data_IF_025539967051
#
_entry.id   IF_025539967051
#
_cell.length_a   1.000
_cell.length_b   1.000
_cell.length_c   1.000
_cell.angle_alpha   90.00
_cell.angle_beta   90.00
_cell.angle_gamma   90.00
#
_symmetry.space_group_name_H-M   'P 1'
#
loop_
_entity.id
_entity.type
_entity.pdbx_description
1 polymer ?
#
# COMPACT_ATOMS: atom_id res chain seq x y z
N UNK A 1 25.28 -21.42 27.78
CA UNK A 1 26.05 -21.27 26.16
C UNK A 1 26.59 -22.56 25.95
N UNK A 2 26.60 -23.20 24.99
CA UNK A 2 27.07 -24.74 24.62
C UNK A 2 28.26 -24.82 24.59
N UNK A 3 29.32 -24.20 23.94
CA UNK A 3 31.27 -24.26 24.34
C UNK A 3 31.09 -24.34 23.24
N UNK A 4 29.92 -24.25 21.54
CA UNK A 4 30.18 -24.52 20.16
C UNK A 4 30.72 -23.08 19.63
N UNK A 5 31.62 -23.81 18.86
CA UNK A 5 32.34 -22.48 18.15
C UNK A 5 30.93 -21.75 17.03
N UNK A 6 31.10 -20.66 17.06
CA UNK A 6 29.82 -20.17 15.86
C UNK A 6 30.57 -19.61 14.93
N UNK A 7 30.63 -19.73 13.41
CA UNK A 7 30.84 -19.47 12.50
C UNK A 7 30.05 -18.33 11.90
N UNK A 8 30.72 -17.32 12.46
CA UNK A 8 30.19 -15.91 12.04
C UNK A 8 30.31 -15.64 10.53
N UNK A 9 29.53 -14.95 9.94
CA UNK A 9 29.27 -14.54 8.70
C UNK A 9 30.66 -13.74 8.35
N UNK A 10 31.33 -14.23 6.98
CA UNK A 10 32.51 -13.57 6.67
C UNK A 10 32.05 -12.06 6.03
N UNK A 11 31.13 -11.51 5.53
CA UNK A 11 30.19 -10.74 5.26
C UNK A 11 29.40 -10.38 6.21
N UNK A 12 29.63 -8.54 6.52
CA UNK A 12 28.87 -7.80 6.39
C UNK A 12 27.48 -7.94 5.59
N UNK A 13 25.86 -7.29 6.59
CA UNK A 13 24.92 -6.97 5.70
C UNK A 13 25.15 -5.95 4.75
N UNK A 14 25.99 -5.00 4.68
CA UNK A 14 26.35 -4.31 3.51
C UNK A 14 27.06 -4.48 2.21
N UNK A 15 26.98 -6.21 2.55
CA UNK A 15 27.80 -6.57 1.45
C UNK A 15 27.56 -7.48 0.96
N UNK A 16 26.10 -7.81 1.34
CA UNK A 16 25.34 -8.51 0.57
C UNK A 16 24.56 -8.38 -0.84
N UNK A 17 24.53 -9.20 -1.62
CA UNK A 17 24.00 -8.89 -3.11
C UNK A 17 22.37 -8.97 -3.57
N UNK A 18 21.74 -9.12 -1.86
CA UNK A 18 20.56 -9.17 -2.27
C UNK A 18 20.11 -8.02 -0.87
N UNK A 19 18.51 -7.81 -1.28
CA UNK A 19 17.91 -6.92 -0.45
C UNK A 19 17.18 -7.35 0.31
N UNK A 20 16.74 -7.32 1.76
CA UNK A 20 15.60 -7.54 2.43
C UNK A 20 14.76 -7.24 3.19
N UNK A 21 13.91 -6.68 3.31
CA UNK A 21 12.46 -5.71 3.60
C UNK A 21 11.68 -6.75 4.85
N UNK A 22 11.50 -6.12 6.04
CA UNK A 22 10.33 -6.45 6.62
C UNK A 22 9.32 -5.95 6.81
N UNK A 23 7.66 -6.61 6.77
CA UNK A 23 6.26 -6.14 6.53
C UNK A 23 6.17 -6.81 7.84
N UNK A 24 5.16 -5.46 9.24
CA UNK A 24 4.43 -5.84 9.70
C UNK A 24 2.89 -6.30 9.12
N UNK A 25 2.29 -7.01 10.20
CA UNK A 25 1.31 -7.43 9.88
C UNK A 25 0.22 -6.96 10.87
N UNK A 26 -1.06 -6.08 10.39
CA UNK A 26 -2.07 -5.59 11.61
C UNK A 26 -3.24 -6.63 11.83
N UNK A 27 -3.82 -6.55 12.96
CA UNK A 27 -5.56 -7.30 12.96
C UNK A 27 -6.63 -6.16 12.75
N UNK A 28 -6.40 -5.11 12.03
CA UNK A 28 -7.44 -4.20 12.36
C UNK A 28 -8.51 -4.70 11.82
N UNK A 29 -8.85 -6.06 11.22
CA UNK A 29 -10.24 -6.43 10.94
C UNK A 29 -11.13 -6.92 12.02
N UNK A 30 -9.96 -7.20 13.09
CA UNK A 30 -10.65 -8.07 14.51
C UNK A 30 -10.60 -6.79 15.40
N UNK A 31 -10.12 -6.10 15.08
CA UNK A 31 -10.27 -4.59 15.90
C UNK A 31 -11.33 -3.43 15.45
N UNK A 32 -12.44 -3.58 16.27
CA UNK A 32 -13.73 -3.09 15.28
C UNK A 32 -13.80 -1.28 15.57
N UNK A 33 -14.07 -0.46 14.87
CA UNK A 33 -13.77 1.12 15.54
C UNK A 33 -12.19 1.73 15.15
N UNK A 34 -10.71 0.68 15.27
CA UNK A 34 -9.32 1.29 15.18
C UNK A 34 -9.35 1.41 13.72
N UNK A 35 -8.76 2.55 13.29
CA UNK A 35 -8.21 3.48 12.64
C UNK A 35 -7.10 2.63 12.50
N UNK A 36 -6.70 2.37 11.16
CA UNK A 36 -5.92 1.63 10.50
C UNK A 36 -4.45 2.73 10.01
N UNK A 37 -4.61 3.74 10.13
CA UNK A 37 -3.43 4.75 10.39
C UNK A 37 -2.31 3.95 11.43
N UNK A 38 -1.30 3.77 10.32
CA UNK A 38 0.19 3.73 11.18
C UNK A 38 0.74 4.88 11.70
N UNK A 39 1.45 4.73 13.25
CA UNK A 39 2.22 6.04 13.63
C UNK A 39 3.76 5.27 13.94
N UNK A 40 4.29 6.05 15.00
CA UNK A 40 5.38 5.79 15.24
C UNK A 40 5.48 4.72 16.16
N UNK A 41 4.11 4.23 16.65
CA UNK A 41 3.75 2.93 18.12
C UNK A 41 4.00 1.97 17.55
N UNK A 42 4.45 0.54 17.76
CA UNK A 42 4.94 -1.06 17.38
C UNK A 42 3.28 -1.32 17.47
N UNK A 43 2.24 -1.37 16.55
CA UNK A 43 1.28 -2.11 17.02
C UNK A 43 1.02 -3.50 16.16
N UNK A 44 1.67 -3.80 15.67
CA UNK A 44 2.07 -5.35 14.96
C UNK A 44 0.95 -6.25 15.71
N UNK A 45 0.92 -6.86 15.34
CA UNK A 45 0.77 -8.87 15.78
C UNK A 45 1.55 -10.32 14.82
N UNK A 46 2.53 -9.49 13.78
CA UNK A 46 3.32 -9.91 13.44
C UNK A 46 4.01 -9.73 12.28
N UNK A 47 5.27 -10.06 11.49
CA UNK A 47 5.87 -9.70 10.82
C UNK A 47 6.75 -11.13 10.15
N UNK A 48 6.98 -10.69 8.70
CA UNK A 48 7.91 -11.42 7.71
C UNK A 48 9.13 -10.50 7.77
N UNK A 49 9.68 -10.99 6.93
CA UNK A 49 11.35 -10.84 6.36
C UNK A 49 11.05 -11.61 4.85
N UNK A 50 11.24 -10.64 4.27
CA UNK A 50 11.31 -11.52 2.42
C UNK A 50 12.62 -10.95 1.81
N UNK A 51 13.12 -11.58 1.15
CA UNK A 51 14.49 -11.18 0.48
C UNK A 51 14.06 -11.47 -1.42
N UNK A 52 14.63 -10.06 -1.79
CA UNK A 52 15.05 -10.11 -3.55
C UNK A 52 16.42 -9.59 -3.88
N UNK A 53 16.20 -9.78 -5.15
CA UNK A 53 17.44 -8.97 -6.18
C UNK A 53 17.52 -7.76 -5.47
N UNK A 54 16.56 -7.07 -5.77
CA UNK A 54 16.27 -5.51 -5.80
C UNK A 54 14.98 -5.34 -4.31
N UNK A 55 15.06 -3.88 -4.12
CA UNK A 55 13.88 -3.34 -3.29
C UNK A 55 12.75 -3.43 -3.54
N UNK A 56 12.35 -3.48 -5.01
CA UNK A 56 11.36 -3.91 -5.06
C UNK A 56 10.53 -4.99 -5.21
N UNK A 57 11.07 -6.33 -5.61
CA UNK A 57 10.82 -7.27 -5.87
C UNK A 57 10.54 -7.75 -4.04
N UNK A 58 11.61 -7.43 -3.17
CA UNK A 58 11.59 -8.06 -1.81
C UNK A 58 10.38 -7.29 -1.05
N UNK A 59 10.22 -5.99 -1.09
CA UNK A 59 9.09 -5.37 -0.84
C UNK A 59 7.27 -5.96 -1.19
N UNK A 60 7.54 -6.07 -2.76
CA UNK A 60 6.31 -7.01 -3.21
C UNK A 60 5.74 -8.44 -2.41
N UNK A 61 7.00 -9.13 -2.23
CA UNK A 61 7.35 -9.80 -1.60
C UNK A 61 6.75 -10.28 0.03
N UNK A 62 6.95 -9.06 0.41
CA UNK A 62 7.31 -8.87 1.92
C UNK A 62 5.34 -8.76 1.79
N UNK A 63 4.81 -7.76 1.00
CA UNK A 63 3.45 -7.30 1.37
C UNK A 63 2.63 -8.43 1.05
N UNK A 64 2.70 -9.12 -0.10
CA UNK A 64 2.14 -10.27 -0.40
C UNK A 64 2.20 -11.49 1.04
N UNK A 65 2.69 -11.88 1.28
CA UNK A 65 3.16 -12.55 2.69
C UNK A 65 2.25 -11.89 3.94
N UNK A 66 1.81 -10.99 4.09
CA UNK A 66 1.09 -10.30 5.01
C UNK A 66 -0.36 -10.04 4.67
N UNK A 67 -0.45 -10.72 3.22
CA UNK A 67 -1.66 -10.90 2.77
C UNK A 67 -2.32 -9.51 1.58
N UNK A 68 -1.24 -8.63 1.58
CA UNK A 68 -1.44 -7.25 0.56
C UNK A 68 -2.15 -8.50 -0.74
N UNK A 69 -2.85 -7.95 -1.61
CA UNK A 69 -3.03 -8.54 -2.95
C UNK A 69 -3.21 -7.36 -4.04
N UNK A 70 -2.68 -8.27 -4.84
CA UNK A 70 -2.40 -6.93 -6.09
C UNK A 70 -3.65 -6.32 -6.68
N UNK A 71 -3.84 -5.09 -7.02
CA UNK A 71 -5.11 -4.66 -8.10
C UNK A 71 -5.26 -5.32 -9.17
N UNK A 72 -6.51 -5.87 -9.12
CA UNK A 72 -6.96 -6.02 -10.94
C UNK A 72 -8.11 -5.11 -11.56
N UNK A 73 -9.05 -4.71 -10.19
CA UNK A 73 -9.98 -4.09 -10.31
C UNK A 73 -10.00 -2.31 -10.75
N UNK A 74 -9.52 -1.85 -9.91
CA UNK A 74 -9.59 -0.71 -9.76
C UNK A 74 -8.98 0.14 -8.31
N UNK A 75 -8.06 1.41 -8.87
CA UNK A 75 -7.67 1.88 -7.54
C UNK A 75 -8.26 3.43 -7.15
N UNK A 76 -8.70 3.16 -5.71
CA UNK A 76 -9.15 4.55 -5.16
C UNK A 76 -7.72 5.41 -4.89
N UNK A 77 -7.63 6.83 -5.30
CA UNK A 77 -6.73 7.66 -4.56
C UNK A 77 -7.62 8.71 -4.02
N UNK A 78 -6.87 8.94 -2.66
CA UNK A 78 -7.69 9.93 -1.83
C UNK A 78 -6.13 10.68 -1.09
N UNK A 79 -5.61 11.89 -1.48
CA UNK A 79 -4.29 12.05 -0.82
C UNK A 79 -4.76 13.03 -0.20
N UNK A 80 -4.26 13.41 0.84
CA UNK A 80 -4.73 15.04 1.47
C UNK A 80 -3.90 16.25 0.91
N UNK A 81 -2.87 15.97 1.07
CA UNK A 81 -2.14 17.51 0.89
C UNK A 81 -1.95 17.75 -0.83
N UNK A 82 -1.65 19.17 -0.91
CA UNK A 82 -0.68 18.85 -2.18
C UNK A 82 0.29 18.68 -2.95
N UNK A 83 1.36 18.41 -1.76
CA UNK A 83 2.78 17.98 -2.05
C UNK A 83 2.51 15.96 -1.80
N UNK A 84 1.50 16.16 -1.10
CA UNK A 84 1.96 14.55 -1.64
C UNK A 84 0.87 14.14 -3.17
N UNK A 85 -0.27 14.86 -3.03
CA UNK A 85 -0.48 14.64 -4.70
C UNK A 85 0.47 15.05 -5.59
N UNK A 86 1.52 15.73 -5.25
CA UNK A 86 2.98 16.14 -6.31
C UNK A 86 3.58 14.63 -6.27
N UNK A 87 3.82 14.44 -4.86
CA UNK A 87 4.57 13.28 -4.95
C UNK A 87 4.16 11.60 -5.41
N UNK A 88 3.12 11.93 -5.52
CA UNK A 88 2.26 10.58 -6.13
C UNK A 88 1.93 10.58 -7.78
N UNK A 89 2.50 11.73 -8.66
CA UNK A 89 1.73 12.07 -9.95
C UNK A 89 2.49 11.08 -10.88
N UNK A 90 3.39 10.74 -10.89
CA UNK A 90 4.28 9.86 -11.28
C UNK A 90 3.50 8.15 -11.02
N UNK A 91 3.56 7.90 -9.70
CA UNK A 91 3.17 6.68 -9.93
C UNK A 91 1.22 6.43 -9.98
N UNK A 92 0.95 7.24 -10.25
CA UNK A 92 -0.57 7.54 -10.63
C UNK A 92 -0.78 7.49 -12.26
N UNK A 93 0.44 8.22 -12.94
CA UNK A 93 0.65 8.10 -14.30
C UNK A 93 0.98 6.51 -15.06
N UNK A 94 1.95 5.99 -13.97
CA UNK A 94 2.08 4.25 -14.44
C UNK A 94 0.82 3.64 -13.80
N UNK A 95 0.04 3.62 -13.06
CA UNK A 95 -1.46 3.25 -12.85
C UNK A 95 -2.34 2.99 -14.09
N UNK A 96 -2.14 4.32 -14.26
CA UNK A 96 -3.02 4.49 -15.67
C UNK A 96 -2.22 3.90 -17.04
N UNK A 97 -1.19 3.71 -17.30
CA UNK A 97 -0.58 3.04 -17.66
C UNK A 97 -0.52 1.17 -17.72
N UNK A 98 -0.76 0.73 -16.57
CA UNK A 98 -1.26 -0.55 -16.44
C UNK A 98 -2.71 -0.72 -16.55
N UNK A 99 -3.35 -0.01 -17.12
CA UNK A 99 -4.94 -0.03 -17.71
C UNK A 99 -5.33 -0.32 -16.13
N UNK A 100 -5.63 -0.01 -15.05
CA UNK A 100 -6.18 0.23 -13.78
C UNK A 100 -7.34 1.56 -14.00
N UNK A 101 -8.65 1.14 -14.09
CA UNK A 101 -9.45 2.06 -13.52
C UNK A 101 -8.90 2.97 -12.26
N UNK A 102 -8.42 4.12 -12.62
CA UNK A 102 -8.88 5.16 -11.58
C UNK A 102 -9.44 6.24 -10.86
N UNK A 103 -10.21 5.93 -9.49
CA UNK A 103 -10.88 6.02 -8.84
C UNK A 103 -10.38 7.58 -7.78
N UNK A 104 -10.91 8.52 -7.67
CA UNK A 104 -10.83 9.78 -6.88
C UNK A 104 -11.53 10.47 -6.13
N UNK A 105 -10.98 10.75 -4.87
CA UNK A 105 -11.97 12.15 -4.01
C UNK A 105 -11.60 13.50 -4.89
N UNK A 106 -13.06 13.97 -4.56
CA UNK A 106 -13.16 15.40 -5.01
C UNK A 106 -12.20 16.05 -5.68
N UNK A 107 -11.07 16.69 -4.64
CA UNK A 107 -9.68 17.49 -4.89
C UNK A 107 -8.71 16.61 -5.06
N UNK A 108 -8.70 15.16 -5.31
CA UNK A 108 -7.16 14.13 -5.89
C UNK A 108 -8.03 13.97 -7.87
N UNK A 109 -9.02 13.82 -7.69
CA UNK A 109 -9.42 13.78 -9.15
C UNK A 109 -8.90 14.93 -9.42
N UNK A 110 -9.42 16.58 -9.19
CA UNK A 110 -9.48 17.67 -9.77
C UNK A 110 -8.11 17.88 -10.19
N UNK A 111 -7.07 17.26 -9.07
CA UNK A 111 -5.62 17.33 -9.31
C UNK A 111 -5.33 16.70 -10.61
N UNK A 112 -5.53 15.22 -10.29
CA UNK A 112 -5.29 14.33 -11.64
C UNK A 112 -5.25 15.01 -12.93
N UNK A 113 -7.23 15.27 -13.39
CA UNK A 113 -7.24 16.05 -14.60
C UNK A 113 -6.08 16.77 -14.65
N UNK A 114 -5.95 18.18 -14.09
CA UNK A 114 -5.04 18.92 -14.46
C UNK A 114 -4.13 18.40 -14.70
N UNK A 115 -3.17 17.40 -14.41
CA UNK A 115 -2.03 16.57 -14.84
C UNK A 115 -2.34 15.44 -16.20
N UNK A 116 -3.02 15.84 -16.82
CA UNK A 116 -4.12 14.70 -17.59
C UNK A 116 -3.86 13.31 -17.42
N UNK A 117 -4.31 13.19 -15.88
CA UNK A 117 -4.60 11.73 -15.69
C UNK A 117 -5.88 11.71 -15.57
N UNK A 118 -6.84 10.69 -16.33
CA UNK A 118 -7.97 10.50 -16.06
C UNK A 118 -8.52 9.75 -14.94
N UNK A 119 -9.54 9.74 -14.04
CA UNK A 119 -9.99 9.17 -13.07
C UNK A 119 -11.56 9.76 -13.49
N UNK A 120 -12.20 8.32 -12.69
CA UNK A 120 -13.51 8.53 -11.76
C UNK A 120 -13.83 9.54 -10.34
N UNK A 121 -14.69 10.27 -10.62
CA UNK A 121 -15.00 11.55 -9.20
C UNK A 121 -15.66 10.39 -8.89
N UNK A 122 -15.70 10.35 -6.93
CA UNK A 122 -16.25 9.69 -6.24
C UNK A 122 -16.22 10.22 -4.89
N UNK A 123 -17.64 11.07 -4.55
CA UNK A 123 -18.13 11.85 -3.65
C UNK A 123 -17.64 11.31 -2.25
N UNK A 124 -17.21 12.18 -1.16
CA UNK A 124 -16.42 11.82 0.10
C UNK A 124 -17.93 11.31 1.03
N UNK A 125 -17.38 9.83 2.20
CA UNK A 125 -18.70 9.68 2.52
C UNK A 125 -19.34 10.81 3.47
N UNK A 126 -18.79 11.58 4.09
CA UNK A 126 -19.25 12.70 4.55
C UNK A 126 -19.88 13.32 3.70
N UNK A 127 -19.87 13.25 2.33
CA UNK A 127 -21.14 14.78 1.66
C UNK A 127 -22.31 13.74 1.26
N UNK A 128 -22.38 12.19 1.47
CA UNK A 128 -24.06 11.83 1.15
C UNK A 128 -24.21 12.32 -0.20
N UNK A 129 -23.51 12.15 -0.83
CA UNK A 129 -23.84 11.93 -2.02
C UNK A 129 -23.16 11.20 -3.00
N UNK A 130 -23.84 10.56 -4.48
CA UNK A 130 -23.74 9.37 -5.35
C UNK A 130 -22.96 9.99 -6.47
N UNK A 131 -22.70 9.21 -7.28
CA UNK A 131 -21.59 7.79 -6.74
C UNK A 131 -20.39 8.55 -5.26
N UNK A 132 -20.79 7.86 -4.48
CA UNK A 132 -19.73 7.53 -3.72
C UNK A 132 -18.62 6.90 -3.63
N UNK A 133 -17.46 6.84 -2.79
CA UNK A 133 -16.66 6.14 -1.99
C UNK A 133 -17.22 4.85 -1.54
N UNK A 134 -17.80 4.55 -0.29
CA UNK A 134 -18.56 3.89 0.48
C UNK A 134 -19.23 2.64 -1.14
N UNK A 135 -20.36 3.34 -1.71
CA UNK A 135 -20.90 2.58 -2.98
C UNK A 135 -20.02 1.93 -3.32
N UNK A 136 -18.91 2.52 -4.11
CA UNK A 136 -17.62 1.84 -4.81
C UNK A 136 -17.38 0.81 -4.46
N UNK A 137 -16.43 0.80 -3.40
CA UNK A 137 -16.38 -0.21 -2.25
C UNK A 137 -17.12 -1.62 -1.90
N UNK A 138 -18.30 -1.63 -2.14
CA UNK A 138 -19.22 -2.37 -1.88
C UNK A 138 -19.83 -2.93 -3.01
N UNK A 139 -19.78 -2.38 -3.99
CA UNK A 139 -19.93 -2.68 -5.40
C UNK A 139 -18.86 -3.61 -5.70
N UNK A 140 -17.54 -3.45 -4.98
CA UNK A 140 -16.36 -4.45 -5.80
C UNK A 140 -15.72 -4.02 -6.78
N UNK A 141 -15.54 -2.15 -7.06
CA UNK A 141 -15.03 -1.26 -7.80
C UNK A 141 -13.98 -1.29 -7.84
N UNK A 142 -13.62 -1.81 -6.32
CA UNK A 142 -12.23 -1.08 -5.58
C UNK A 142 -11.47 -2.35 -5.12
N UNK A 143 -10.43 -2.61 -5.45
CA UNK A 143 -9.22 -3.64 -4.91
C UNK A 143 -8.02 -3.16 -4.67
N UNK A 144 -7.94 -1.72 -4.90
CA UNK A 144 -6.70 -1.03 -4.38
C UNK A 144 -6.62 0.32 -3.38
N UNK A 145 -6.16 0.67 -2.06
CA UNK A 145 -6.98 1.71 -1.70
C UNK A 145 -5.82 2.56 -1.13
N UNK A 146 -5.19 3.60 -1.23
CA UNK A 146 -4.27 4.65 -1.46
C UNK A 146 -4.39 5.76 -0.60
N UNK A 147 -5.07 5.61 0.50
CA UNK A 147 -5.46 6.97 1.42
C UNK A 147 -4.34 7.88 2.46
N UNK A 148 -3.93 8.84 1.77
CA UNK A 148 -2.72 9.50 2.51
C UNK A 148 -3.62 10.54 3.44
N UNK A 149 -3.80 10.49 4.88
CA UNK A 149 -3.99 12.07 5.26
C UNK A 149 -3.54 13.03 4.93
N UNK A 150 -4.41 14.50 5.51
CA UNK A 150 -3.45 15.03 5.65
C UNK A 150 -2.85 15.72 6.38
N UNK A 151 -3.42 15.00 7.91
CA UNK A 151 -2.38 15.30 9.41
C UNK A 151 -2.51 13.93 9.89
N UNK A 152 -1.71 13.33 11.20
CA UNK A 152 -1.60 11.90 11.75
C UNK A 152 -2.13 12.25 13.09
N UNK A 153 -2.79 13.66 13.14
CA UNK A 153 -3.90 14.01 14.35
C UNK A 153 -4.92 12.96 14.07
N UNK A 154 -5.51 12.22 15.03
CA UNK A 154 -6.68 11.44 15.28
C UNK A 154 -7.79 12.39 15.29
N UNK A 155 -8.54 12.85 14.64
CA UNK A 155 -9.85 13.45 14.83
C UNK A 155 -11.23 12.53 14.41
N UNK A 156 -12.11 12.43 15.56
CA UNK A 156 -12.87 10.89 15.23
C UNK A 156 -13.19 11.92 13.99
N UNK A 157 -14.03 10.84 13.36
CA UNK A 157 -15.45 10.63 12.43
C UNK A 157 -15.10 11.22 10.73
N UNK A 158 -14.03 11.51 10.64
CA UNK A 158 -13.57 12.07 9.34
C UNK A 158 -13.73 11.45 7.77
N UNK A 159 -13.80 11.78 6.87
CA UNK A 159 -14.48 10.78 5.89
C UNK A 159 -13.04 10.24 5.46
N UNK A 160 -11.42 10.35 5.37
CA UNK A 160 -10.46 9.53 5.62
C UNK A 160 -10.62 8.02 6.53
N UNK A 161 -11.01 8.45 7.37
CA UNK A 161 -11.48 7.29 8.56
C UNK A 161 -12.30 6.46 8.34
N UNK A 162 -13.97 7.08 7.56
CA UNK A 162 -14.35 6.11 7.43
C UNK A 162 -14.14 5.32 5.38
N UNK A 163 -13.66 5.54 5.12
CA UNK A 163 -12.75 5.19 3.84
C UNK A 163 -12.15 3.97 4.65
N UNK A 164 -10.61 4.04 4.99
CA UNK A 164 -9.72 3.09 5.42
C UNK A 164 -10.33 2.03 6.54
N UNK A 165 -11.64 2.49 7.65
CA UNK A 165 -12.46 1.59 8.20
C UNK A 165 -12.99 0.29 7.54
N UNK A 166 -13.96 1.29 6.42
CA UNK A 166 -14.49 0.13 5.05
C UNK A 166 -13.67 -0.49 4.13
N UNK A 167 -12.24 -0.17 3.88
CA UNK A 167 -11.46 -0.86 3.22
C UNK A 167 -10.87 -2.00 4.17
N UNK A 168 -10.66 -2.12 5.37
CA UNK A 168 -10.42 -3.00 6.12
C UNK A 168 -11.57 -4.18 6.26
N UNK A 169 -12.59 -4.21 6.74
CA UNK A 169 -14.24 -4.33 6.61
C UNK A 169 -14.15 -5.04 5.54
N UNK A 170 -13.60 -4.88 4.36
CA UNK A 170 -13.90 -5.17 2.99
C UNK A 170 -12.73 -6.58 2.74
N UNK A 171 -11.98 -5.94 3.43
CA UNK A 171 -10.68 -6.63 3.19
C UNK A 171 -9.53 -6.68 1.85
N UNK A 172 -10.13 -5.07 1.86
CA UNK A 172 -9.28 -4.48 0.43
C UNK A 172 -7.63 -4.15 0.87
N UNK A 173 -6.74 -3.90 -0.10
CA UNK A 173 -5.26 -3.70 -0.11
C UNK A 173 -5.25 -2.11 0.63
N UNK A 174 -5.00 -1.51 1.51
CA UNK A 174 -4.35 -0.33 1.96
C UNK A 174 -3.54 0.44 1.75
N UNK A 175 -3.06 1.63 1.67
CA UNK A 175 -1.92 1.96 1.73
C UNK A 175 -1.60 3.67 2.40
N UNK A 176 -1.68 3.87 2.88
CA UNK A 176 -1.64 5.25 4.34
C UNK A 176 -0.49 6.48 4.16
N UNK A 177 0.94 5.72 3.93
CA UNK A 177 2.08 6.73 3.22
C UNK A 177 2.68 6.50 1.82
N UNK A 178 2.44 7.59 1.75
CA UNK A 178 2.97 7.91 0.38
C UNK A 178 4.85 7.35 -0.37
N UNK A 179 5.44 7.34 0.33
CA UNK A 179 6.41 6.53 0.44
C UNK A 179 6.24 5.36 -0.21
N UNK A 180 5.85 4.71 0.48
CA UNK A 180 5.29 2.71 0.45
C UNK A 180 4.56 2.99 -0.64
N UNK A 181 2.94 3.58 -0.86
CA UNK A 181 2.43 4.07 -2.06
C UNK A 181 3.28 4.04 -3.46
N UNK A 182 4.35 4.70 -3.81
CA UNK A 182 4.65 4.86 -4.46
C UNK A 182 6.09 3.74 -4.88
N UNK A 183 6.53 3.51 -3.86
CA UNK A 183 7.80 2.07 -3.60
C UNK A 183 6.53 0.82 -4.29
N UNK A 184 4.90 0.92 -3.91
CA UNK A 184 4.39 -0.25 -4.19
C UNK A 184 4.27 0.02 -5.59
N UNK A 185 3.91 1.23 -6.01
CA UNK A 185 3.46 1.32 -7.70
C UNK A 185 4.47 0.81 -8.56
N UNK A 186 6.23 1.21 -8.23
CA UNK A 186 7.26 1.19 -8.94
C UNK A 186 7.45 -0.66 -9.03
N UNK A 187 7.05 -1.07 -7.64
CA UNK A 187 7.41 -2.72 -8.16
C UNK A 187 6.24 -3.60 -8.69
N UNK A 188 4.93 -2.99 -8.41
CA UNK A 188 4.08 -3.21 -9.78
C UNK A 188 4.50 -2.96 -10.87
N UNK A 189 4.50 -2.03 -11.43
CA UNK A 189 5.66 -1.58 -12.62
C UNK A 189 6.53 -2.49 -13.17
N UNK A 190 7.22 -2.57 -12.68
CA UNK A 190 8.72 -3.46 -13.06
C UNK A 190 8.78 -4.97 -12.65
N UNK A 191 7.51 -5.18 -11.85
CA UNK A 191 7.68 -6.83 -12.11
C UNK A 191 6.17 -7.54 -12.66
N UNK A 192 5.08 -6.69 -12.72
CA UNK A 192 4.27 -6.92 -13.26
C UNK A 192 3.30 -8.00 -12.52
N UNK A 193 3.12 -9.18 -12.20
CA UNK A 193 2.34 -10.17 -11.56
C UNK A 193 3.15 -10.88 -10.82
N UNK A 194 2.12 -11.52 -10.09
CA UNK A 194 2.49 -12.47 -8.94
C UNK A 194 3.39 -13.68 -8.84
N UNK A 195 3.39 -14.32 -10.03
CA UNK A 195 3.84 -15.15 -10.83
C UNK A 195 4.96 -15.30 -11.21
N UNK A 196 5.27 -13.95 -11.78
CA UNK A 196 6.68 -13.89 -11.92
C UNK A 196 7.30 -13.86 -10.64
N UNK A 197 7.23 -13.15 -9.62
CA UNK A 197 8.14 -13.75 -8.21
C UNK A 197 8.79 -14.93 -8.33
N UNK A 198 9.92 -15.12 -8.24
CA UNK A 198 10.61 -15.95 -7.90
C UNK A 198 10.80 -16.48 -5.96
N UNK A 199 10.55 -17.12 -5.96
CA UNK A 199 11.11 -17.85 -4.47
C UNK A 199 11.84 -19.21 -4.60
N UNK A 200 13.07 -18.03 -4.14
CA UNK A 200 14.58 -19.29 -3.76
C UNK A 200 14.99 -19.45 -2.55
N UNK A 201 15.60 -20.76 -2.80
CA UNK A 201 15.72 -20.74 -1.09
C UNK A 201 16.89 -19.60 -0.23
N UNK A 202 16.71 -20.03 0.66
CA UNK A 202 17.97 -19.15 1.77
C UNK A 202 19.38 -19.32 1.22
N UNK A 203 19.85 -20.53 0.75
CA UNK A 203 21.35 -21.09 0.26
C UNK A 203 21.36 -20.56 -1.18
N UNK A 204 20.69 -19.68 -1.80
CA UNK A 204 20.81 -18.86 -3.08
C UNK A 204 20.79 -17.80 -3.10
N UNK A 205 20.71 -16.97 -1.67
CA UNK A 205 21.43 -15.98 -1.53
C UNK A 205 22.72 -15.61 -0.67
N UNK A 206 23.46 -14.95 -1.67
CA UNK A 206 24.85 -15.10 -1.25
C UNK A 206 25.43 -13.63 -1.48
#
# INVERSE_FOLDING_TARGET
MLGEKVDCPSKSAFEFDFVGVKAPQFSFSRLKGADPLLGVEMASTGEVACLGDNVEEAYLKALISVGFKLPKIGVLLSTGTIESKAAFLESARKLEQLGLPIFATPNTHLFLEQNDIHSTMLHQPLDKKSPGVIEAIEEGLIDLVINVPRSLERKDLTSGYLIRRKVVEYGISLLTNIQAANLFVDALWSIGDEEELLVKPWSEYN
#
